data_IF_123642743832
#
_entry.id   IF_123642743832
#
_cell.length_a   1.000
_cell.length_b   1.000
_cell.length_c   1.000
_cell.angle_alpha   90.00
_cell.angle_beta   90.00
_cell.angle_gamma   90.00
#
_symmetry.space_group_name_H-M   'P 1'
#
loop_
_entity.id
_entity.type
_entity.pdbx_description
1 polymer ?
#
# COMPACT_ATOMS: atom_id res chain seq x y z
N UNK A 1 18.63 -31.32 -6.33
CA UNK A 1 17.40 -30.36 -6.70
C UNK A 1 18.19 -29.58 -7.18
N UNK A 2 17.70 -29.26 -8.01
CA UNK A 2 17.74 -27.34 -8.38
C UNK A 2 17.34 -26.12 -7.84
N UNK A 3 17.63 -25.06 -6.88
CA UNK A 3 16.25 -24.51 -6.36
C UNK A 3 16.01 -23.69 -7.47
N UNK A 4 14.75 -23.96 -7.75
CA UNK A 4 13.77 -22.91 -9.05
C UNK A 4 13.69 -21.79 -8.25
N UNK A 5 14.49 -21.10 -9.18
CA UNK A 5 14.26 -19.47 -8.78
C UNK A 5 12.77 -18.95 -8.70
N UNK A 6 12.60 -18.22 -7.66
CA UNK A 6 10.91 -17.82 -7.84
C UNK A 6 10.92 -16.57 -9.30
N UNK A 7 9.78 -17.00 -10.11
CA UNK A 7 9.09 -16.30 -11.04
C UNK A 7 9.69 -16.03 -12.01
N UNK A 8 10.83 -17.77 -12.36
CA UNK A 8 11.37 -17.80 -13.85
C UNK A 8 10.61 -17.92 -14.95
N UNK A 9 9.17 -17.99 -15.01
CA UNK A 9 8.27 -18.02 -15.64
C UNK A 9 8.13 -16.79 -16.43
N UNK A 10 8.16 -15.32 -15.79
CA UNK A 10 8.24 -14.50 -15.93
C UNK A 10 9.61 -14.23 -17.28
N UNK A 11 10.44 -14.43 -17.08
CA UNK A 11 11.24 -14.48 -18.61
C UNK A 11 10.84 -14.94 -19.63
N UNK A 12 10.03 -15.64 -20.19
CA UNK A 12 8.94 -16.21 -20.97
C UNK A 12 7.78 -15.61 -21.84
N UNK A 13 7.13 -14.89 -20.86
CA UNK A 13 6.11 -13.51 -20.85
C UNK A 13 6.73 -12.71 -21.90
N UNK A 14 5.93 -12.43 -22.87
CA UNK A 14 5.93 -11.50 -24.01
C UNK A 14 5.64 -9.75 -23.65
N UNK A 15 5.09 -9.73 -22.11
CA UNK A 15 4.68 -8.42 -21.89
C UNK A 15 3.88 -7.24 -23.24
N UNK A 16 3.34 -8.17 -24.42
CA UNK A 16 2.71 -7.07 -25.25
C UNK A 16 1.40 -6.93 -25.15
N UNK A 17 0.71 -7.54 -24.08
CA UNK A 17 -1.01 -7.48 -24.36
C UNK A 17 -1.18 -7.18 -22.47
N UNK A 18 -2.66 -6.54 -21.92
CA UNK A 18 -3.12 -6.69 -21.09
C UNK A 18 -3.25 -7.78 -20.44
N UNK A 19 -3.31 -8.70 -20.82
CA UNK A 19 -3.49 -10.35 -20.42
C UNK A 19 -2.20 -10.90 -19.91
N UNK A 20 -0.61 -10.48 -20.60
CA UNK A 20 0.56 -10.71 -20.51
C UNK A 20 0.64 -10.03 -19.38
N UNK A 21 0.65 -8.81 -19.33
CA UNK A 21 0.72 -8.14 -17.83
C UNK A 21 0.45 -8.67 -16.76
N UNK A 22 -0.88 -9.20 -17.26
CA UNK A 22 -1.70 -9.53 -15.79
C UNK A 22 -0.89 -10.75 -15.52
N UNK A 23 -0.31 -11.77 -16.51
CA UNK A 23 -0.08 -13.40 -15.62
C UNK A 23 1.26 -12.71 -14.80
N UNK A 24 2.23 -12.22 -15.57
CA UNK A 24 3.37 -11.56 -15.24
C UNK A 24 3.14 -10.77 -13.80
N UNK A 25 1.83 -10.25 -13.40
CA UNK A 25 1.67 -9.71 -12.18
C UNK A 25 1.18 -10.87 -10.77
N UNK A 26 0.29 -11.64 -11.90
CA UNK A 26 0.17 -12.71 -10.69
C UNK A 26 1.20 -13.34 -10.46
N UNK A 27 2.38 -13.76 -11.25
CA UNK A 27 3.43 -14.14 -11.04
C UNK A 27 4.22 -13.44 -9.87
N UNK A 28 4.71 -12.51 -10.23
CA UNK A 28 5.36 -11.15 -9.15
C UNK A 28 4.53 -11.72 -7.86
N UNK A 29 2.93 -11.51 -7.85
CA UNK A 29 2.17 -10.97 -6.60
C UNK A 29 2.78 -12.16 -5.60
N UNK A 30 2.09 -13.75 -6.42
CA UNK A 30 1.88 -14.90 -5.94
C UNK A 30 2.87 -15.45 -4.69
N UNK A 31 4.11 -14.95 -5.07
CA UNK A 31 4.97 -15.89 -4.05
C UNK A 31 5.22 -14.52 -2.76
N UNK A 32 5.02 -13.20 -2.83
CA UNK A 32 4.81 -12.13 -2.19
C UNK A 32 3.14 -12.75 -1.45
N UNK A 33 2.43 -12.67 -1.55
CA UNK A 33 1.18 -13.18 -1.13
C UNK A 33 1.65 -14.70 -0.09
N UNK A 34 1.85 -15.44 -0.73
CA UNK A 34 2.23 -16.11 0.00
C UNK A 34 3.05 -16.02 1.35
N UNK A 35 4.39 -14.90 1.16
CA UNK A 35 4.83 -15.02 2.88
C UNK A 35 3.96 -14.09 3.23
N UNK A 36 3.06 -13.06 3.18
CA UNK A 36 2.37 -12.49 3.57
C UNK A 36 1.39 -13.31 4.86
N UNK A 37 0.80 -13.93 4.06
CA UNK A 37 -0.08 -15.11 4.66
C UNK A 37 0.49 -15.54 5.74
N UNK A 38 2.16 -15.97 5.38
CA UNK A 38 2.76 -16.69 6.92
C UNK A 38 3.43 -15.39 7.69
N UNK A 39 2.92 -14.32 7.53
CA UNK A 39 3.61 -13.19 8.65
C UNK A 39 2.35 -12.79 9.98
N UNK A 40 3.11 -13.00 11.06
CA UNK A 40 2.09 -12.67 11.51
C UNK A 40 1.86 -11.19 11.97
N UNK A 41 2.18 -10.70 11.34
CA UNK A 41 2.30 -8.99 11.25
C UNK A 41 1.63 -8.26 10.37
N UNK A 42 0.49 -7.16 10.31
CA UNK A 42 -0.32 -6.96 9.54
C UNK A 42 0.31 -5.80 8.61
N UNK A 43 -0.01 -5.63 6.98
CA UNK A 43 0.76 -4.36 6.59
C UNK A 43 1.83 -4.00 6.60
N UNK A 44 2.74 -5.47 6.48
CA UNK A 44 4.40 -5.55 6.77
C UNK A 44 4.32 -6.66 5.50
N UNK A 45 5.77 -6.28 5.04
CA UNK A 45 6.39 -7.04 3.98
C UNK A 45 7.71 -7.22 4.07
N UNK A 46 8.30 -8.29 4.88
CA UNK A 46 10.01 -8.87 4.59
C UNK A 46 10.33 -9.67 3.71
N UNK A 47 11.21 -9.03 3.04
CA UNK A 47 12.06 -9.62 2.58
C UNK A 47 13.46 -9.96 2.01
N UNK A 48 14.15 -10.23 3.29
CA UNK A 48 15.10 -10.66 3.70
C UNK A 48 15.76 -9.94 5.44
N UNK A 49 16.34 -11.32 5.85
CA UNK A 49 17.19 -11.28 7.43
C UNK A 49 18.14 -9.95 7.91
N UNK A 50 18.37 -9.42 7.02
CA UNK A 50 19.94 -8.84 7.08
C UNK A 50 19.97 -7.18 7.69
N UNK A 51 19.18 -6.96 8.24
CA UNK A 51 19.25 -5.16 8.57
C UNK A 51 19.10 -5.56 10.09
N UNK A 52 19.23 -4.03 11.08
CA UNK A 52 18.63 -3.23 12.22
C UNK A 52 17.59 -2.69 12.47
N UNK A 53 16.70 -3.50 13.28
CA UNK A 53 15.81 -3.61 14.19
C UNK A 53 14.34 -2.22 13.18
N UNK A 54 15.05 -0.74 13.47
CA UNK A 54 13.98 0.28 13.32
C UNK A 54 14.25 0.32 12.04
N UNK A 55 15.07 0.39 11.06
CA UNK A 55 15.23 0.36 9.78
C UNK A 55 14.68 -0.60 8.97
N UNK A 56 14.54 -1.77 9.58
CA UNK A 56 13.46 -2.80 8.74
C UNK A 56 12.14 -2.78 9.56
N UNK A 57 11.95 -2.28 10.49
CA UNK A 57 10.21 -2.02 10.56
C UNK A 57 9.69 -1.04 9.55
N UNK A 58 10.62 0.14 9.18
CA UNK A 58 10.09 0.79 8.07
C UNK A 58 10.62 0.17 6.52
N UNK A 59 11.30 -0.50 6.56
CA UNK A 59 11.60 -1.04 5.24
C UNK A 59 10.68 -2.49 4.72
N UNK A 60 10.20 -2.91 6.10
CA UNK A 60 8.93 -3.61 6.08
C UNK A 60 7.31 -3.36 5.37
N UNK A 61 7.08 -2.03 6.07
CA UNK A 61 6.30 -1.34 5.34
C UNK A 61 6.66 -0.90 4.09
N UNK A 62 7.20 -0.22 3.33
CA UNK A 62 7.60 -0.05 2.05
C UNK A 62 7.64 -1.53 1.24
N UNK A 63 8.07 -2.43 1.85
CA UNK A 63 7.91 -3.75 1.27
C UNK A 63 6.38 -3.80 0.75
N UNK A 64 5.60 -3.60 1.64
CA UNK A 64 4.03 -3.95 2.05
C UNK A 64 3.25 -2.79 1.09
N UNK A 65 4.07 -1.71 1.11
CA UNK A 65 3.40 -0.54 0.24
C UNK A 65 3.59 -0.94 -1.40
N UNK A 66 4.98 -1.31 -1.49
CA UNK A 66 4.91 -1.53 -2.97
C UNK A 66 4.32 -2.52 -3.81
N UNK A 67 3.83 -3.53 -3.54
CA UNK A 67 2.59 -4.50 -3.93
C UNK A 67 1.43 -3.56 -4.20
N UNK A 68 0.85 -2.81 -3.31
CA UNK A 68 -0.20 -1.72 -3.47
C UNK A 68 -0.36 -1.81 -5.11
N UNK A 69 0.53 -1.24 -6.17
CA UNK A 69 0.89 -0.74 -7.07
C UNK A 69 0.01 -1.84 -8.24
N UNK A 70 0.56 -3.24 -7.36
CA UNK A 70 0.07 -3.95 -8.54
C UNK A 70 -1.13 -4.67 -7.97
N UNK A 71 -1.27 -4.41 -6.74
CA UNK A 71 -3.05 -5.10 -6.27
C UNK A 71 -3.93 -4.06 -6.37
N UNK A 72 -3.89 -2.86 -6.31
CA UNK A 72 -4.57 -1.86 -6.77
C UNK A 72 -5.24 -1.67 -8.09
N UNK A 73 -4.87 -1.70 -9.31
CA UNK A 73 -4.84 -2.08 -10.23
C UNK A 73 -6.14 -4.07 -10.92
N UNK A 74 -5.37 -4.17 -9.97
CA UNK A 74 -5.66 -6.40 -9.73
C UNK A 74 -6.91 -6.08 -9.38
N UNK A 75 -7.44 -5.36 -8.13
CA UNK A 75 -8.57 -5.30 -7.68
C UNK A 75 -9.56 -4.15 -7.82
N UNK A 76 -9.51 -3.48 -8.96
CA UNK A 76 -10.28 -2.56 -9.64
C UNK A 76 -11.19 -3.72 -10.57
N UNK A 77 -10.97 -4.93 -11.15
CA UNK A 77 -12.07 -5.82 -11.41
C UNK A 77 -12.52 -6.47 -10.14
N UNK A 78 -14.26 -6.21 -9.99
CA UNK A 78 -14.22 -6.41 -8.91
C UNK A 78 -14.55 -7.84 -8.51
N UNK A 79 -14.50 -9.04 -10.14
CA UNK A 79 -14.22 -10.52 -10.11
C UNK A 79 -12.97 -10.94 -9.33
N UNK A 80 -12.12 -10.01 -10.11
CA UNK A 80 -10.59 -10.80 -8.79
C UNK A 80 -10.78 -10.96 -7.46
N UNK A 81 -11.48 -10.03 -6.58
CA UNK A 81 -11.59 -10.07 -5.32
C UNK A 81 -12.08 -11.40 -4.94
N UNK A 82 -13.11 -12.23 -5.75
CA UNK A 82 -14.20 -13.13 -5.83
C UNK A 82 -12.50 -14.75 -6.29
N UNK A 83 -11.72 -14.24 -6.97
CA UNK A 83 -10.89 -15.23 -7.49
C UNK A 83 -9.72 -15.15 -6.43
N UNK A 84 -9.45 -14.31 -5.49
CA UNK A 84 -8.50 -14.49 -4.96
C UNK A 84 -8.85 -13.24 -3.45
N UNK A 85 -9.71 -14.06 -2.68
CA UNK A 85 -10.38 -13.23 -1.52
C UNK A 85 -9.74 -13.31 -0.14
N UNK A 86 -8.60 -14.39 -0.62
CA UNK A 86 -7.30 -14.01 0.76
C UNK A 86 -6.61 -13.36 0.04
N UNK A 87 -6.22 -12.60 -0.91
CA UNK A 87 -5.37 -11.55 -0.90
C UNK A 87 -5.79 -10.41 -0.56
N UNK A 88 -7.23 -9.83 -1.22
CA UNK A 88 -8.05 -8.98 -1.12
C UNK A 88 -7.86 -8.79 0.54
N UNK A 89 -8.06 -9.89 1.41
CA UNK A 89 -8.52 -9.91 3.14
C UNK A 89 -6.99 -9.40 3.31
N UNK A 90 -5.99 -10.10 3.03
CA UNK A 90 -4.83 -9.62 3.61
C UNK A 90 -4.23 -8.35 3.29
N UNK A 91 -4.72 -7.52 2.25
CA UNK A 91 -4.43 -6.44 1.78
C UNK A 91 -5.28 -5.30 2.46
N UNK A 92 -6.31 -5.77 2.63
CA UNK A 92 -7.73 -4.71 3.28
C UNK A 92 -7.02 -5.02 4.76
N UNK A 93 -6.46 -5.88 5.65
CA UNK A 93 -6.25 -6.16 6.88
C UNK A 93 -4.79 -5.26 7.33
N UNK A 94 -3.81 -5.47 5.78
CA UNK A 94 -2.83 -4.70 6.37
C UNK A 94 -2.59 -3.11 6.38
N UNK A 95 -3.62 -2.24 5.36
CA UNK A 95 -3.99 -0.59 5.48
C UNK A 95 -4.82 -0.73 6.58
N UNK A 96 -5.82 -1.55 6.89
CA UNK A 96 -6.42 -0.67 8.39
C UNK A 96 -5.82 -1.01 9.45
N UNK A 97 -4.78 -2.33 9.85
CA UNK A 97 -4.22 -2.08 10.82
C UNK A 97 -3.12 -1.54 10.86
N UNK A 98 -2.31 -1.21 9.56
CA UNK A 98 -0.77 -0.09 9.53
C UNK A 98 -1.33 1.31 9.85
N UNK A 99 -3.06 1.78 9.42
CA UNK A 99 -3.02 3.23 9.49
C UNK A 99 -4.04 3.46 10.78
N UNK A 100 -4.44 2.58 11.77
CA UNK A 100 -4.74 2.45 12.94
C UNK A 100 -3.63 2.76 14.04
N UNK A 101 -3.47 3.87 14.84
CA UNK A 101 -2.44 4.12 15.66
C UNK A 101 -3.09 3.37 17.15
N UNK A 102 -4.21 2.80 17.18
CA UNK A 102 -4.46 1.91 18.35
C UNK A 102 -4.24 0.27 17.76
N UNK A 103 -3.70 -0.25 17.00
CA UNK A 103 -3.20 -1.13 16.12
C UNK A 103 -1.32 -1.29 16.59
N UNK A 104 -1.45 -2.22 17.12
CA UNK A 104 0.02 -3.42 17.00
C UNK A 104 1.08 -3.19 16.18
N UNK A 105 0.37 -2.92 14.80
CA UNK A 105 0.75 -3.19 13.43
C UNK A 105 0.37 -1.65 12.54
N UNK A 106 0.70 -0.73 13.34
CA UNK A 106 0.16 0.66 13.35
C UNK A 106 1.77 1.35 12.65
N UNK A 107 1.62 2.02 11.17
CA UNK A 107 3.21 2.62 10.65
C UNK A 107 3.49 3.49 11.33
N UNK A 108 3.20 3.96 12.23
CA UNK A 108 3.88 4.78 12.80
C UNK A 108 3.19 6.64 12.41
N UNK A 109 3.48 7.34 13.70
CA UNK A 109 2.92 9.06 13.57
C UNK A 109 3.97 9.79 13.35
N UNK A 110 5.55 9.73 13.45
CA UNK A 110 6.37 10.01 13.57
C UNK A 110 7.44 10.17 12.64
N UNK A 111 6.77 9.99 11.27
CA UNK A 111 7.42 10.26 10.50
C UNK A 111 8.23 11.43 10.12
N UNK A 112 9.94 11.43 9.78
CA UNK A 112 10.53 12.85 10.33
C UNK A 112 10.36 13.62 8.71
N UNK A 113 11.44 14.40 8.48
CA UNK A 113 11.59 14.99 7.26
C UNK A 113 12.20 14.36 6.42
N UNK A 114 11.71 14.07 4.87
CA UNK A 114 12.76 13.37 4.05
C UNK A 114 12.08 11.76 4.25
N UNK A 115 11.13 11.02 5.11
CA UNK A 115 10.97 10.21 5.35
C UNK A 115 10.64 9.23 3.87
N UNK A 116 11.13 8.08 3.64
CA UNK A 116 10.45 7.20 2.06
C UNK A 116 8.81 7.38 2.68
N UNK A 117 8.76 6.68 3.43
CA UNK A 117 7.28 6.58 3.80
C UNK A 117 6.39 7.84 2.86
N UNK A 118 6.39 8.59 2.47
CA UNK A 118 5.82 9.79 1.80
C UNK A 118 5.66 9.57 0.30
N UNK A 119 6.49 8.41 -0.36
CA UNK A 119 6.71 7.67 -1.71
C UNK A 119 5.74 6.91 -1.95
N UNK A 120 6.07 6.27 -0.78
CA UNK A 120 5.01 5.08 -0.24
C UNK A 120 3.31 5.28 -0.33
N UNK A 121 3.49 6.68 0.32
CA UNK A 121 1.88 6.86 0.41
C UNK A 121 1.22 7.14 -1.04
N UNK A 122 1.99 7.25 -1.96
CA UNK A 122 1.57 7.35 -3.58
C UNK A 122 1.16 6.06 -3.96
N UNK A 123 1.48 4.50 -3.43
CA UNK A 123 1.28 3.68 -3.60
C UNK A 123 -0.06 3.61 -2.98
N UNK A 124 -0.65 3.63 -2.19
CA UNK A 124 -1.40 3.86 -1.14
C UNK A 124 -2.31 4.41 -1.85
N UNK A 125 -2.45 5.31 -2.65
CA UNK A 125 -3.20 6.42 -2.83
C UNK A 125 -3.59 6.01 -4.57
N UNK A 126 -3.02 5.15 -4.83
CA UNK A 126 -3.42 4.62 -6.28
C UNK A 126 -4.08 3.21 -6.02
N UNK A 127 -3.85 2.79 -4.80
CA UNK A 127 -4.68 1.58 -4.99
C UNK A 127 -6.53 2.12 -4.21
N UNK A 128 -6.04 3.27 -3.69
CA UNK A 128 -7.24 3.75 -2.64
C UNK A 128 -8.42 4.24 -4.12
N UNK A 129 -7.43 4.54 -5.16
CA UNK A 129 -8.18 5.13 -6.36
C UNK A 129 -8.73 4.23 -7.24
N UNK A 130 -8.11 3.30 -7.77
CA UNK A 130 -8.11 1.99 -8.47
C UNK A 130 -9.17 1.33 -7.27
N UNK A 131 -9.47 1.14 -6.56
CA UNK A 131 -10.24 0.50 -5.56
C UNK A 131 -11.38 0.82 -5.20
N UNK A 132 -11.87 2.58 -5.57
CA UNK A 132 -12.80 2.99 -4.25
C UNK A 132 -14.02 2.54 -4.89
N UNK A 133 -14.58 1.92 -5.80
CA UNK A 133 -15.82 1.32 -5.41
C UNK A 133 -15.96 0.01 -4.55
N UNK A 134 -14.99 -0.55 -4.43
CA UNK A 134 -14.74 -1.97 -4.18
C UNK A 134 -14.09 -2.00 -2.29
N UNK A 135 -13.11 -1.04 -2.29
CA UNK A 135 -12.24 -0.47 -0.86
C UNK A 135 -12.93 0.74 -0.03
N UNK A 136 -12.70 1.69 -1.06
CA UNK A 136 -13.13 2.88 -0.19
C UNK A 136 -14.45 2.98 0.30
N UNK A 137 -15.31 3.14 -0.64
CA UNK A 137 -16.73 3.64 -0.40
C UNK A 137 -17.31 2.24 0.05
N UNK A 138 -17.02 1.20 0.51
CA UNK A 138 -17.16 0.06 1.35
C UNK A 138 -16.83 0.43 3.03
N UNK A 139 -15.79 1.27 3.22
CA UNK A 139 -15.24 1.28 4.96
C UNK A 139 -16.06 2.05 5.36
N UNK A 140 -16.36 2.11 6.46
CA UNK A 140 -16.98 3.01 7.63
C UNK A 140 -16.22 4.68 7.56
N UNK A 141 -17.07 5.15 7.86
CA UNK A 141 -16.38 6.69 8.19
C UNK A 141 -15.30 6.55 9.13
N UNK A 142 -15.21 6.06 10.55
CA UNK A 142 -14.54 5.78 11.10
C UNK A 142 -13.27 5.27 10.65
N UNK A 143 -13.17 4.03 9.69
CA UNK A 143 -11.85 3.50 9.01
C UNK A 143 -11.73 4.60 7.65
N UNK A 144 -11.95 5.20 7.45
CA UNK A 144 -11.94 6.47 6.02
C UNK A 144 -11.18 7.64 6.98
N UNK A 145 -11.91 7.84 8.07
CA UNK A 145 -10.75 9.12 8.74
C UNK A 145 -9.82 8.37 9.24
N UNK A 146 -10.10 7.32 9.85
CA UNK A 146 -8.42 6.90 10.51
C UNK A 146 -7.39 6.75 9.22
N UNK A 147 -7.58 6.07 7.64
CA UNK A 147 -7.08 6.04 6.92
C UNK A 147 -6.53 7.74 6.55
N UNK A 148 -7.19 8.39 6.51
CA UNK A 148 -6.72 10.46 5.69
C UNK A 148 -5.92 10.88 7.05
N UNK A 149 -6.39 10.54 8.11
CA UNK A 149 -5.48 10.88 8.85
C UNK A 149 -3.87 10.43 8.92
N UNK A 150 -4.01 9.41 8.80
CA UNK A 150 -2.19 8.81 8.87
C UNK A 150 -1.90 9.50 7.09
N UNK A 151 -2.36 9.54 6.43
CA UNK A 151 -2.07 10.23 5.42
C UNK A 151 -1.82 11.61 4.81
N UNK A 152 -2.55 12.03 6.17
CA UNK A 152 -2.76 13.99 6.22
C UNK A 152 -0.87 13.90 6.62
N UNK A 153 -0.22 13.23 7.11
CA UNK A 153 1.08 13.60 7.98
C UNK A 153 2.11 14.35 7.24
N UNK A 154 2.03 13.74 5.33
CA UNK A 154 2.69 14.19 4.52
C UNK A 154 2.74 15.85 4.42
N UNK A 155 1.64 16.47 4.46
CA UNK A 155 1.05 17.86 4.94
C UNK A 155 2.20 18.72 5.99
N UNK A 156 2.33 18.11 7.38
CA UNK A 156 2.93 18.34 8.24
C UNK A 156 4.81 18.35 8.21
N UNK A 157 5.32 18.30 7.11
CA UNK A 157 6.45 17.92 6.76
C UNK A 157 7.26 18.54 5.87
N UNK A 158 8.73 18.18 6.48
CA UNK A 158 9.13 18.76 5.03
C UNK A 158 9.87 17.85 4.13
N UNK A 159 9.44 18.02 2.45
CA UNK A 159 9.60 16.89 1.50
C UNK A 159 10.73 17.54 0.35
N UNK A 160 11.14 16.67 -0.06
CA UNK A 160 12.22 17.35 -1.30
C UNK A 160 11.52 17.93 -2.38
N UNK A 161 12.28 18.49 -3.19
CA UNK A 161 11.41 19.46 -4.40
C UNK A 161 11.78 18.67 -5.55
N UNK A 162 11.26 17.49 -5.19
CA UNK A 162 11.26 16.67 -6.55
C UNK A 162 10.44 15.94 -7.04
N UNK A 163 10.34 14.68 -7.37
CA UNK A 163 8.69 13.72 -7.15
C UNK A 163 7.91 13.51 -6.40
N UNK A 164 8.88 14.18 -5.16
CA UNK A 164 8.00 13.81 -3.84
C UNK A 164 7.40 14.79 -3.32
N UNK A 165 6.65 15.54 -4.43
CA UNK A 165 5.68 16.77 -4.34
C UNK A 165 4.43 16.11 -4.92
N UNK A 166 4.75 15.50 -6.50
CA UNK A 166 4.02 14.83 -6.96
C UNK A 166 3.21 13.53 -6.05
N UNK A 167 3.70 13.10 -5.01
CA UNK A 167 3.05 11.97 -4.45
C UNK A 167 2.35 12.86 -3.37
N UNK A 168 3.31 13.75 -3.27
CA UNK A 168 2.17 14.27 -1.85
C UNK A 168 0.81 15.05 -2.68
N UNK A 169 1.01 15.50 -3.61
CA UNK A 169 0.44 15.95 -4.72
C UNK A 169 -1.56 14.68 -4.90
N UNK A 170 -0.27 14.15 -5.28
CA UNK A 170 -1.55 11.96 -5.44
C UNK A 170 -2.02 12.49 -3.79
N UNK A 171 -1.80 12.85 -2.92
CA UNK A 171 -2.71 12.38 -1.67
C UNK A 171 -3.44 13.38 -1.38
N UNK A 172 -3.01 14.79 -1.46
CA UNK A 172 -3.98 15.82 -1.43
C UNK A 172 -5.29 15.76 -2.40
N UNK A 173 -5.06 15.27 -3.33
CA UNK A 173 -5.89 15.15 -4.25
C UNK A 173 -6.86 14.04 -3.64
N UNK A 174 -6.46 13.17 -3.32
CA UNK A 174 -7.70 12.02 -2.49
C UNK A 174 -8.24 12.42 -1.78
N UNK A 175 -7.64 12.70 -0.75
CA UNK A 175 -8.41 13.69 0.66
C UNK A 175 -9.18 14.68 0.13
N UNK A 176 -9.18 15.46 -0.84
CA UNK A 176 -10.03 16.32 -1.08
C UNK A 176 -11.19 15.70 -2.29
N UNK A 177 -11.13 14.84 -3.07
CA UNK A 177 -12.18 14.04 -3.94
C UNK A 177 -12.95 13.16 -3.15
N UNK A 178 -12.41 12.84 -1.79
CA UNK A 178 -13.09 11.81 -0.48
C UNK A 178 -14.39 12.94 0.33
N UNK A 179 -13.99 14.37 0.43
CA UNK A 179 -14.80 15.64 1.25
C UNK A 179 -14.29 15.36 2.33
N UNK A 180 -12.80 15.00 2.81
CA UNK A 180 -12.51 15.16 4.05
C UNK A 180 -11.47 16.20 4.03
N UNK A 181 -11.59 16.83 2.91
CA UNK A 181 -10.93 18.32 3.14
C UNK A 181 -12.15 19.25 3.84
N UNK A 182 -11.69 19.15 5.13
CA UNK A 182 -12.55 20.45 6.19
C UNK A 182 -11.07 20.49 7.42
N UNK A 183 -10.52 21.69 7.56
CA UNK A 183 -8.90 22.17 7.77
C UNK A 183 -9.88 23.48 8.90
N UNK A 184 -11.60 22.93 9.10
CA UNK A 184 -12.29 24.03 9.93
C UNK A 184 -11.71 24.18 11.29
N UNK A 185 -10.93 23.28 11.65
CA UNK A 185 -10.18 23.61 13.41
C UNK A 185 -8.69 23.21 13.08
N UNK A 186 -8.07 24.04 12.44
CA UNK A 186 -6.73 24.21 12.78
C UNK A 186 -6.55 25.99 13.60
N UNK A 187 -7.62 26.59 14.18
CA UNK A 187 -7.38 27.87 14.40
C UNK A 187 -8.49 27.64 15.85
N UNK A 188 -8.63 26.96 17.01
CA UNK A 188 -8.97 27.55 18.48
C UNK A 188 -8.04 27.91 19.44
#
# INVERSE_FOLDING_TARGET
MKRKLFNEQIKENPLRSKADVKVALVDILTPAMAVLSQQKRKGRFRMSDSGAVYIQDKTEVEGFMRLLWGLGPFFADKKRIYEQPQWYELTTQGILAGTDPQSPDYWGSDLGDYDQVFVEMGALTAFLYETKATFWDNLSVPKQKTIVKWMDQVNHKVIPKTNWLFFRAMVNQFITDTGYMDNSELIG
#
